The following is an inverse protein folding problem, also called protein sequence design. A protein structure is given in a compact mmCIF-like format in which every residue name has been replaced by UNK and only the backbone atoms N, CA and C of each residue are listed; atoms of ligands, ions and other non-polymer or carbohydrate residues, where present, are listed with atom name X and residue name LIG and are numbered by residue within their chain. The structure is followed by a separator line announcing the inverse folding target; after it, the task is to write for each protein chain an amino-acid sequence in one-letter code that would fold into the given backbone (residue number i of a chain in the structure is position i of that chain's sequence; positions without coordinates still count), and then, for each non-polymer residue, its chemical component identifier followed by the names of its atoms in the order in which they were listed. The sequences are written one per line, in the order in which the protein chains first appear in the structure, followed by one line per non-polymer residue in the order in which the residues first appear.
data_IF_982754776619
#
_entry.id   IF_982754776619
#
_cell.length_a   1.000
_cell.length_b   1.000
_cell.length_c   1.000
_cell.angle_alpha   90.00
_cell.angle_beta   90.00
_cell.angle_gamma   90.00
#
_symmetry.space_group_name_H-M   'P 1'
#
loop_
_entity.id
_entity.type
_entity.pdbx_description
1 polymer ?
#
# COMPACT_ATOMS: atom_id res chain seq x y z
N UNK A 1 -9.06 -14.17 0.73
CA UNK A 1 -10.22 -12.96 -0.44
C UNK A 1 -8.68 -11.89 -0.58
N UNK A 2 -8.74 -11.14 -1.82
CA UNK A 2 -7.23 -10.34 -2.45
C UNK A 2 -7.54 -9.07 -1.12
N UNK A 3 -6.62 -8.41 -1.26
CA UNK A 3 -6.87 -6.59 -0.17
C UNK A 3 -7.82 -6.27 -1.16
N UNK A 4 -7.60 -6.13 -2.35
CA UNK A 4 -8.96 -5.30 -3.29
C UNK A 4 -10.22 -5.93 -2.75
N UNK A 5 -10.99 -7.36 -2.61
CA UNK A 5 -12.05 -7.74 -2.38
C UNK A 5 -12.71 -7.56 -1.07
N UNK A 6 -11.48 -7.61 0.09
CA UNK A 6 -11.24 -6.96 1.38
C UNK A 6 -12.25 -5.81 1.41
N UNK A 7 -11.90 -5.05 0.78
CA UNK A 7 -11.82 -3.48 0.91
C UNK A 7 -12.57 -2.74 -0.06
N UNK A 8 -13.42 -3.52 -1.54
CA UNK A 8 -13.92 -3.31 -2.51
C UNK A 8 -13.27 -1.97 -3.50
N UNK A 9 -12.16 -2.19 -3.24
CA UNK A 9 -11.40 -1.56 -4.07
C UNK A 9 -10.93 -2.01 -5.85
N UNK A 10 -10.57 -1.56 -6.73
CA UNK A 10 -10.40 -2.31 -8.06
C UNK A 10 -9.09 -3.23 -8.20
N UNK A 11 -9.46 -4.38 -8.15
CA UNK A 11 -8.24 -5.42 -7.65
C UNK A 11 -6.89 -4.92 -9.21
N UNK A 12 -7.38 -4.39 -10.36
CA UNK A 12 -6.49 -4.18 -11.52
C UNK A 12 -5.90 -3.17 -11.46
N UNK A 13 -6.81 -2.09 -10.37
CA UNK A 13 -5.91 -0.87 -10.17
C UNK A 13 -4.45 -0.93 -8.94
N UNK A 14 -4.78 -1.84 -8.03
CA UNK A 14 -4.14 -1.99 -7.12
C UNK A 14 -2.55 -3.20 -7.93
N UNK A 15 -2.71 -3.83 -8.56
CA UNK A 15 -1.87 -4.75 -9.52
C UNK A 15 -1.22 -3.84 -10.33
N UNK A 16 -1.33 -2.80 -11.21
CA UNK A 16 -1.20 -1.79 -11.72
C UNK A 16 -0.31 -0.67 -10.77
N UNK A 17 -0.88 -0.52 -9.76
CA UNK A 17 -0.13 0.48 -8.76
C UNK A 17 1.49 -0.27 -7.93
N UNK A 18 1.19 -1.06 -7.64
CA UNK A 18 1.99 -2.52 -6.92
C UNK A 18 3.33 -2.52 -7.55
N UNK A 19 2.73 -3.04 -9.21
CA UNK A 19 3.78 -3.47 -10.36
C UNK A 19 4.62 -1.79 -10.85
N UNK A 20 4.21 -0.66 -10.73
CA UNK A 20 5.10 0.59 -10.96
C UNK A 20 5.42 0.51 -9.81
N UNK A 21 5.08 0.89 -8.14
CA UNK A 21 5.88 1.41 -7.56
C UNK A 21 6.67 0.42 -7.06
N UNK A 22 7.13 -0.91 -6.98
CA UNK A 22 7.85 -1.74 -6.26
C UNK A 22 8.02 -2.94 -7.11
N UNK A 23 7.53 -3.25 -8.56
CA UNK A 23 7.41 -4.32 -9.60
C UNK A 23 7.46 -5.51 -8.42
N UNK A 24 6.09 -5.52 -7.48
CA UNK A 24 6.07 -6.32 -6.84
C UNK A 24 6.82 -7.21 -5.70
N UNK A 25 8.05 -6.28 -5.14
CA UNK A 25 8.86 -6.22 -4.18
C UNK A 25 8.21 -5.75 -2.91
N UNK A 26 7.89 -6.83 -2.41
CA UNK A 26 7.86 -6.39 -1.08
C UNK A 26 8.98 -5.67 0.31
N UNK A 27 9.82 -5.79 -0.47
CA UNK A 27 11.32 -5.37 0.10
C UNK A 27 11.14 -3.94 -0.43
N UNK A 28 11.45 -3.55 -1.42
CA UNK A 28 11.56 -2.65 -1.88
C UNK A 28 11.62 -1.38 -0.87
N UNK A 29 12.75 -0.10 -1.08
CA UNK A 29 12.82 0.65 -0.60
C UNK A 29 13.64 1.73 -1.11
N UNK A 30 12.99 2.98 -1.28
CA UNK A 30 13.13 4.34 -1.71
C UNK A 30 14.51 4.67 -1.53
N UNK A 31 15.68 4.98 -1.32
CA UNK A 31 16.56 5.08 -0.63
C UNK A 31 16.54 6.85 -0.61
N UNK A 32 15.74 7.70 -1.09
CA UNK A 32 15.69 8.94 -0.90
C UNK A 32 14.39 9.63 -0.32
N UNK A 33 13.39 9.11 -0.51
CA UNK A 33 12.25 9.31 -0.04
C UNK A 33 11.72 8.00 1.54
N UNK A 34 12.62 7.28 1.76
CA UNK A 34 12.16 6.25 2.61
C UNK A 34 10.91 5.38 2.26
N UNK A 35 10.38 5.71 1.23
CA UNK A 35 8.95 5.10 0.72
C UNK A 35 9.66 3.37 0.62
N UNK A 36 8.44 2.53 0.98
CA UNK A 36 8.90 1.25 1.54
C UNK A 36 7.61 0.33 1.17
N UNK A 37 7.59 -0.95 1.30
CA UNK A 37 6.72 -2.01 0.88
C UNK A 37 6.31 -2.08 -0.71
N UNK A 38 5.45 -3.03 -1.18
CA UNK A 38 4.39 -3.02 -2.45
C UNK A 38 3.93 -1.75 -3.19
N UNK A 39 3.31 -0.93 -2.37
CA UNK A 39 3.02 0.17 -2.36
C UNK A 39 3.60 1.26 -2.13
N UNK A 40 4.91 1.40 -1.65
CA UNK A 40 6.36 2.29 -1.45
C UNK A 40 5.20 3.47 -0.63
N UNK A 41 5.27 3.20 1.00
CA UNK A 41 4.37 4.27 1.72
C UNK A 41 5.30 4.74 1.81
N UNK A 42 5.26 6.26 2.16
CA UNK A 42 6.59 7.22 2.83
C UNK A 42 5.74 6.42 4.51
N UNK A 43 7.08 6.75 5.39
CA UNK A 43 6.97 6.31 7.00
C UNK A 43 6.11 7.20 7.48
N UNK A 44 5.41 8.53 7.84
CA UNK A 44 4.77 8.80 8.18
C UNK A 44 3.13 8.54 7.80
N UNK A 45 2.87 8.44 6.39
CA UNK A 45 1.53 7.73 6.05
C UNK A 45 1.26 6.17 6.59
N UNK A 46 1.97 5.39 6.37
CA UNK A 46 2.27 4.56 7.00
C UNK A 46 1.27 4.23 8.06
N UNK A 47 2.84 5.22 9.07
CA UNK A 47 2.13 5.12 10.59
C UNK A 47 0.57 5.43 10.92
N UNK A 48 0.06 5.98 10.25
CA UNK A 48 -0.81 6.86 10.53
C UNK A 48 -2.42 5.69 9.55
N UNK A 49 -2.01 4.83 8.51
CA UNK A 49 -3.29 4.50 8.22
C UNK A 49 -3.14 2.88 7.92
N UNK A 50 -1.96 2.33 8.25
CA UNK A 50 -1.50 0.90 8.78
C UNK A 50 -2.60 0.93 10.37
N UNK A 51 -2.57 1.43 11.22
CA UNK A 51 -3.48 1.12 12.27
C UNK A 51 -5.13 1.03 12.21
N UNK A 52 -5.35 2.19 11.00
CA UNK A 52 -6.72 2.72 10.54
C UNK A 52 -6.74 1.74 9.72
N UNK A 53 -5.98 0.92 9.32
CA UNK A 53 -6.71 -0.45 8.38
C UNK A 53 -6.59 -1.58 9.40
N UNK A 54 -6.23 -1.98 10.15
CA UNK A 54 -5.64 -2.86 11.66
C UNK A 54 -4.74 -3.69 11.66
N UNK A 55 -3.92 -3.17 10.67
CA UNK A 55 -2.47 -3.60 10.78
C UNK A 55 -1.73 -3.10 11.47
N UNK A 56 -2.34 -2.21 12.95
CA UNK A 56 -0.97 -1.66 14.08
C UNK A 56 0.23 -2.56 14.01
N UNK A 57 0.83 -2.19 14.08
CA UNK A 57 2.43 -2.77 14.56
C UNK A 57 3.08 -3.26 13.62
N UNK A 58 2.00 -4.21 12.25
CA UNK A 58 2.79 -4.24 11.45
C UNK A 58 3.93 -3.65 10.96
N UNK A 59 5.00 -4.57 9.81
CA UNK A 59 6.16 -4.11 9.26
C UNK A 59 5.46 -3.53 7.91
N UNK A 60 5.94 -2.67 7.55
CA UNK A 60 5.79 -1.85 6.13
C UNK A 60 6.21 -3.10 4.79
N UNK A 61 7.07 -3.81 5.23
CA UNK A 61 7.19 -4.79 4.81
C UNK A 61 6.47 -6.37 4.54
N UNK A 62 5.64 -6.26 5.38
CA UNK A 62 4.52 -7.29 5.16
C UNK A 62 3.44 -7.26 4.17
N UNK A 63 3.68 -8.26 3.37
CA UNK A 63 2.88 -7.76 2.19
C UNK A 63 1.68 -7.83 2.16
N UNK A 64 1.09 -8.47 2.87
CA UNK A 64 -0.27 -8.37 3.11
C UNK A 64 -1.17 -7.20 3.84
N UNK A 65 -0.29 -6.93 5.06
CA UNK A 65 -0.35 -5.28 5.48
C UNK A 65 -0.52 -4.23 4.89
N UNK A 66 0.28 -4.39 3.81
CA UNK A 66 0.58 -3.22 2.96
C UNK A 66 0.07 -3.04 1.91
N UNK A 67 -0.62 -4.17 0.90
CA UNK A 67 -1.69 -4.50 0.27
C UNK A 67 -2.89 -4.40 0.83
N UNK A 68 -3.35 -4.19 2.06
CA UNK A 68 -4.55 -4.29 2.82
C UNK A 68 -4.66 -2.47 3.39
N UNK A 69 -3.23 -2.30 3.51
CA UNK A 69 -3.33 -0.69 3.67
C UNK A 69 -3.61 0.27 2.61
N UNK A 70 -3.03 -0.14 1.56
CA UNK A 70 -3.76 0.48 0.46
C UNK A 70 -4.88 0.75 -0.18
N UNK A 71 -5.31 -1.01 0.02
CA UNK A 71 -6.94 -1.01 -0.21
C UNK A 71 -7.80 -0.35 0.50
N UNK A 72 -7.22 0.08 1.29
CA UNK A 72 -8.26 0.76 2.55
C UNK A 72 -7.96 2.30 2.09
N UNK A 73 -7.07 2.65 2.02
CA UNK A 73 -6.82 4.21 1.18
C UNK A 73 -7.50 4.70 -0.11
N UNK A 74 -7.37 3.09 -0.74
CA UNK A 74 -7.81 3.47 -2.21
C UNK A 74 -9.55 3.35 -2.31
N UNK A 75 -10.36 2.78 -1.27
CA UNK A 75 -11.80 3.04 -0.86
C UNK A 75 -12.26 4.04 -0.33
N UNK A 76 -11.15 4.67 0.62
CA UNK A 76 -11.28 6.25 0.79
C UNK A 76 -11.12 7.14 -0.34
N UNK A 77 -11.05 6.87 -1.49
CA UNK A 77 -10.67 7.75 -2.63
C UNK A 77 -9.35 8.56 -2.50
N UNK A 78 -8.55 7.88 -1.59
CA UNK A 78 -7.21 7.76 -1.88
C UNK A 78 -6.04 8.15 -2.49
N UNK A 79 -6.33 7.20 -3.64
CA UNK A 79 -5.92 6.77 -4.80
C UNK A 79 -4.66 7.83 -5.25
N UNK A 80 -5.33 8.80 -5.79
CA UNK A 80 -4.27 10.01 -5.88
C UNK A 80 -3.02 10.43 -5.09
N UNK A 81 -2.77 9.67 -3.76
CA UNK A 81 -2.09 9.64 -3.22
C UNK A 81 -0.67 9.46 -3.78
N UNK A 82 -0.50 8.40 -4.92
CA UNK A 82 0.16 7.49 -5.61
C UNK A 82 0.08 8.23 -6.81
N UNK A 83 1.69 8.03 -7.06
CA UNK A 83 1.72 8.78 -8.40
C UNK A 83 2.00 7.89 -9.38
N UNK A 84 1.71 6.61 -9.29
CA UNK A 84 1.62 5.65 -10.31
C UNK A 84 0.24 4.82 -10.01
N UNK A 85 -0.26 4.83 -11.29
CA UNK A 85 -1.63 4.88 -11.64
C UNK A 85 -2.00 3.41 -12.91
#
# INVERSE_FOLDING_TARGET
GSAAAAWGADPDQLLRVAWCESRYNPYAVNARSGAAGLFQFMPATWAANSVRAGYGGASVFDAVANANTAAYMFRNGQAAQWSCK
#
